data_IF_373466436741
#
_entry.id   IF_373466436741
#
_cell.length_a   1.000
_cell.length_b   1.000
_cell.length_c   1.000
_cell.angle_alpha   90.00
_cell.angle_beta   90.00
_cell.angle_gamma   90.00
#
_symmetry.space_group_name_H-M   'P 1'
#
loop_
_entity.id
_entity.type
_entity.pdbx_description
1 polymer ?
#
# COMPACT_ATOMS: atom_id res chain seq x y z
N UNK A 1 -8.54 -68.95 -33.00
CA UNK A 1 -8.80 -67.68 -31.76
C UNK A 1 -8.69 -67.83 -30.53
N UNK A 2 -7.12 -67.27 -30.17
CA UNK A 2 -6.89 -66.55 -28.82
C UNK A 2 -5.62 -65.63 -29.12
N UNK A 3 -6.03 -64.70 -28.14
CA UNK A 3 -5.49 -63.61 -27.68
C UNK A 3 -5.53 -63.42 -26.06
N UNK A 4 -4.08 -63.38 -25.94
CA UNK A 4 -3.38 -63.17 -24.53
C UNK A 4 -3.76 -61.49 -23.61
N UNK A 5 -4.45 -61.61 -22.38
CA UNK A 5 -4.82 -60.70 -22.12
C UNK A 5 -3.79 -60.47 -21.12
N UNK A 6 -3.10 -59.38 -21.00
CA UNK A 6 -2.05 -58.93 -20.37
C UNK A 6 -3.05 -57.75 -18.89
N UNK A 7 -2.30 -58.01 -17.94
CA UNK A 7 -2.79 -57.62 -16.62
C UNK A 7 -2.10 -56.47 -16.38
N UNK A 8 -2.64 -55.13 -16.47
CA UNK A 8 -2.01 -53.96 -15.67
C UNK A 8 -2.71 -53.96 -13.97
N UNK A 9 -1.79 -53.80 -13.13
CA UNK A 9 -1.89 -53.66 -11.78
C UNK A 9 -1.48 -51.88 -11.99
N UNK A 10 -3.08 -51.54 -11.29
CA UNK A 10 -3.92 -50.27 -11.06
C UNK A 10 -2.16 -49.85 -9.74
N UNK A 11 -1.60 -48.53 -10.26
CA UNK A 11 -1.35 -48.05 -8.90
C UNK A 11 -2.27 -47.12 -8.58
N UNK A 12 -3.11 -47.98 -7.01
CA UNK A 12 -3.93 -46.34 -6.11
C UNK A 12 -2.74 -45.81 -5.18
N UNK A 13 -2.87 -44.68 -5.33
CA UNK A 13 -2.83 -43.58 -4.52
C UNK A 13 -2.07 -43.77 -2.97
N UNK A 14 -1.07 -43.28 -2.98
CA UNK A 14 -0.12 -42.89 -1.78
C UNK A 14 -0.60 -41.27 -1.35
N UNK A 15 -1.23 -41.09 -2.12
CA UNK A 15 -1.34 -39.34 -1.79
C UNK A 15 -2.17 -39.31 -0.70
N UNK A 16 -3.66 -40.10 -0.71
CA UNK A 16 -4.58 -39.66 0.23
C UNK A 16 -4.31 -39.88 1.59
N UNK A 17 -3.84 -40.58 1.88
CA UNK A 17 -3.20 -41.32 3.11
C UNK A 17 -2.45 -40.13 3.72
N UNK A 18 -1.42 -39.83 3.46
CA UNK A 18 -0.56 -38.39 3.56
C UNK A 18 -1.53 -37.53 3.97
N UNK A 19 -2.53 -37.02 2.93
CA UNK A 19 -3.92 -36.09 3.21
C UNK A 19 -4.48 -36.01 4.50
N UNK A 20 -5.06 -37.42 4.53
CA UNK A 20 -5.86 -37.44 6.36
C UNK A 20 -5.13 -37.73 7.03
N UNK A 21 -3.58 -37.96 7.44
CA UNK A 21 -2.78 -38.25 8.51
C UNK A 21 -2.43 -36.68 8.97
N UNK A 22 -2.31 -35.48 7.99
CA UNK A 22 -2.12 -34.15 8.63
C UNK A 22 -3.29 -33.23 8.86
N UNK A 23 -4.57 -33.94 8.41
CA UNK A 23 -5.45 -33.24 8.83
C UNK A 23 -6.02 -33.56 10.44
N UNK A 24 -5.43 -35.20 10.56
CA UNK A 24 -5.58 -35.49 11.91
C UNK A 24 -4.54 -34.92 13.15
N UNK A 25 -3.78 -34.54 12.45
CA UNK A 25 -2.52 -33.30 13.98
C UNK A 25 -3.03 -32.13 13.61
N UNK A 26 -3.87 -31.26 12.89
CA UNK A 26 -4.37 -30.07 12.79
C UNK A 26 -5.10 -30.18 13.64
N UNK A 27 -6.42 -30.69 13.44
CA UNK A 27 -7.93 -31.09 14.41
C UNK A 27 -7.35 -30.85 15.86
N UNK A 28 -6.00 -32.05 16.42
CA UNK A 28 -5.48 -32.24 17.77
C UNK A 28 -4.86 -30.79 18.07
N UNK A 29 -4.39 -30.29 17.34
CA UNK A 29 -3.96 -28.69 18.36
C UNK A 29 -4.70 -28.00 17.63
N UNK A 30 -5.71 -27.82 17.16
CA UNK A 30 -7.47 -26.93 17.65
C UNK A 30 -7.69 -27.49 18.98
N UNK A 31 -7.84 -28.80 19.14
CA UNK A 31 -8.86 -29.02 20.71
C UNK A 31 -7.72 -28.49 21.80
N UNK A 32 -6.34 -29.04 21.83
CA UNK A 32 -5.62 -28.59 22.91
C UNK A 32 -5.51 -27.13 23.09
N UNK A 33 -5.54 -25.94 22.02
CA UNK A 33 -5.76 -24.73 22.05
C UNK A 33 -7.00 -24.19 22.70
N UNK A 34 -7.99 -24.99 22.10
CA UNK A 34 -9.18 -24.70 22.93
C UNK A 34 -9.13 -24.88 24.57
N UNK A 35 -8.98 -25.62 25.04
CA UNK A 35 -8.84 -25.96 26.40
C UNK A 35 -7.47 -25.05 27.35
N UNK A 36 -6.78 -24.54 26.51
CA UNK A 36 -6.06 -23.35 27.02
C UNK A 36 -6.32 -22.24 27.25
N UNK A 37 -7.55 -22.28 26.80
CA UNK A 37 -8.61 -20.86 26.65
C UNK A 37 -9.67 -20.84 27.89
N UNK A 38 -10.09 -22.09 28.38
CA UNK A 38 -11.05 -22.63 29.56
C UNK A 38 -10.70 -21.92 30.79
N UNK A 39 -8.97 -22.32 31.36
CA UNK A 39 -8.28 -22.30 32.17
C UNK A 39 -8.15 -20.88 32.55
N UNK A 40 -9.24 -19.76 32.76
CA UNK A 40 -9.02 -18.40 33.39
C UNK A 40 -9.83 -18.31 34.43
N UNK A 41 -9.21 -18.47 35.80
CA UNK A 41 -9.53 -18.21 37.57
C UNK A 41 -10.70 -17.13 37.13
N UNK A 42 -11.89 -17.53 37.85
CA UNK A 42 -13.07 -16.56 38.42
C UNK A 42 -11.73 -14.90 39.28
N UNK A 43 -11.72 -14.07 38.58
CA UNK A 43 -11.48 -12.86 39.87
C UNK A 43 -12.53 -11.79 40.07
N UNK A 44 -13.97 -12.11 41.16
CA UNK A 44 -14.67 -11.52 41.71
C UNK A 44 -13.42 -10.46 42.19
N UNK A 45 -14.00 -8.85 42.38
CA UNK A 45 -13.43 -7.54 42.11
C UNK A 45 -14.39 -7.16 43.70
N UNK A 46 -14.05 -7.42 44.19
CA UNK A 46 -14.29 -6.37 45.81
C UNK A 46 -13.45 -5.87 46.96
N UNK A 47 -13.79 -4.73 46.84
CA UNK A 47 -13.02 -4.10 48.23
C UNK A 47 -11.66 -4.11 48.36
N UNK A 48 -10.92 -2.63 48.17
CA UNK A 48 -10.14 -2.27 48.88
C UNK A 48 -8.69 -2.63 48.93
N UNK A 49 -7.92 -1.16 48.64
CA UNK A 49 -6.11 -1.18 49.30
C UNK A 49 -5.39 -1.26 48.23
N UNK A 50 -5.33 -0.11 47.71
CA UNK A 50 -3.81 -0.12 46.45
C UNK A 50 -2.79 0.61 47.18
N UNK A 51 -1.21 -0.04 47.15
CA UNK A 51 -0.01 1.08 47.97
C UNK A 51 0.63 0.21 46.82
N UNK A 52 1.35 1.45 45.72
CA UNK A 52 2.61 1.30 45.55
C UNK A 52 3.68 0.35 44.96
N UNK A 53 4.59 0.94 43.79
CA UNK A 53 5.92 0.09 43.90
C UNK A 53 6.37 0.53 42.40
N UNK A 54 6.66 1.26 42.42
CA UNK A 54 7.17 2.09 40.61
C UNK A 54 8.50 1.32 40.14
N UNK A 55 8.17 0.58 38.77
CA UNK A 55 9.46 -0.22 37.96
C UNK A 55 10.39 0.98 37.46
N UNK A 56 11.67 1.21 37.57
CA UNK A 56 12.62 2.42 36.98
C UNK A 56 13.47 1.47 36.09
N UNK A 57 13.38 1.14 34.86
CA UNK A 57 13.91 0.38 33.93
C UNK A 57 15.62 1.23 33.87
N UNK A 58 17.01 0.58 34.17
CA UNK A 58 17.89 0.63 33.96
C UNK A 58 18.44 0.21 32.60
N UNK A 59 18.83 0.81 31.33
CA UNK A 59 19.28 -0.06 30.00
C UNK A 59 21.02 -0.25 30.07
N UNK A 60 21.80 -1.39 30.44
CA UNK A 60 22.76 -1.97 29.71
C UNK A 60 22.89 -2.94 30.31
N UNK A 61 22.72 -4.32 28.95
CA UNK A 61 24.07 -5.52 29.23
C UNK A 61 23.52 -6.30 28.47
N UNK A 62 24.28 -6.47 27.21
CA UNK A 62 24.23 -7.36 26.61
C UNK A 62 24.94 -8.43 26.99
N UNK A 63 24.47 -9.76 27.49
CA UNK A 63 24.87 -10.74 27.23
C UNK A 63 23.73 -11.84 28.19
N UNK A 64 22.96 -12.89 27.60
CA UNK A 64 22.24 -13.79 28.16
C UNK A 64 23.33 -15.04 27.73
N UNK A 65 24.00 -15.52 28.41
CA UNK A 65 24.66 -16.86 28.85
C UNK A 65 23.99 -17.66 29.41
N UNK A 66 23.03 -18.34 28.80
CA UNK A 66 22.47 -19.57 29.50
C UNK A 66 24.21 -20.74 30.00
N UNK A 67 24.56 -20.28 30.72
CA UNK A 67 25.49 -21.65 31.11
C UNK A 67 24.44 -22.28 32.34
N UNK A 68 23.95 -23.71 31.65
CA UNK A 68 23.17 -24.75 32.59
C UNK A 68 24.37 -25.22 32.44
N UNK A 69 24.83 -26.14 34.13
CA UNK A 69 25.02 -26.53 34.18
C UNK A 69 25.34 -28.59 34.28
N UNK A 70 25.92 -28.78 33.41
CA UNK A 70 25.71 -30.05 32.80
C UNK A 70 26.56 -31.23 33.33
N UNK A 71 26.03 -31.34 34.62
CA UNK A 71 27.11 -32.97 34.94
C UNK A 71 26.91 -33.93 34.35
N UNK A 72 28.08 -35.00 33.84
CA UNK A 72 28.07 -35.60 32.82
C UNK A 72 27.41 -37.30 33.76
N UNK A 73 26.91 -37.99 33.31
CA UNK A 73 26.51 -39.52 33.32
C UNK A 73 26.38 -39.97 32.12
N UNK A 74 27.39 -40.71 30.92
CA UNK A 74 27.74 -41.98 30.36
C UNK A 74 26.67 -43.01 29.68
N UNK A 75 26.77 -42.90 28.59
CA UNK A 75 26.02 -44.31 27.72
C UNK A 75 24.55 -43.78 27.17
N UNK A 76 25.22 -43.79 25.23
CA UNK A 76 23.75 -43.54 24.69
C UNK A 76 23.83 -42.60 23.31
N UNK A 77 24.71 -43.39 22.09
CA UNK A 77 24.82 -42.98 20.99
C UNK A 77 23.47 -42.57 20.77
N UNK A 78 22.83 -40.98 20.17
CA UNK A 78 22.25 -40.93 19.62
C UNK A 78 22.53 -39.49 19.01
N UNK A 79 22.95 -39.29 17.51
CA UNK A 79 23.23 -38.23 16.92
C UNK A 79 22.15 -37.91 16.49
N UNK A 80 21.61 -36.42 17.48
CA UNK A 80 20.49 -35.86 16.95
C UNK A 80 20.78 -34.21 16.16
N UNK A 81 20.45 -34.43 14.56
CA UNK A 81 21.01 -33.36 13.51
C UNK A 81 19.89 -32.89 13.84
N UNK A 82 20.12 -31.41 14.69
CA UNK A 82 19.06 -30.54 14.79
C UNK A 82 18.81 -29.89 13.14
N UNK A 83 17.63 -29.84 12.74
CA UNK A 83 17.82 -29.38 11.60
C UNK A 83 16.64 -27.88 12.03
N UNK A 84 17.91 -26.79 11.99
CA UNK A 84 16.90 -25.47 12.15
C UNK A 84 16.56 -24.81 11.27
N UNK A 85 15.19 -25.26 11.55
CA UNK A 85 14.04 -24.46 10.55
C UNK A 85 13.59 -23.16 10.73
N UNK A 86 14.50 -22.05 10.17
CA UNK A 86 14.70 -21.02 9.94
C UNK A 86 13.43 -20.44 9.17
N UNK A 87 12.29 -20.49 10.34
CA UNK A 87 11.48 -19.58 9.59
C UNK A 87 11.56 -18.07 9.13
N UNK A 88 11.75 -18.15 8.07
CA UNK A 88 12.09 -16.74 7.37
C UNK A 88 10.23 -16.50 7.14
N UNK A 89 9.94 -15.47 7.80
CA UNK A 89 8.39 -14.67 7.49
C UNK A 89 8.58 -13.68 7.16
N UNK A 90 8.26 -14.16 5.54
CA UNK A 90 8.77 -13.17 4.54
C UNK A 90 6.97 -12.65 4.73
N UNK A 91 6.89 -11.20 5.54
CA UNK A 91 5.66 -10.01 5.54
C UNK A 91 5.83 -10.26 4.06
N UNK A 92 4.71 -11.26 3.90
CA UNK A 92 3.72 -10.74 2.41
C UNK A 92 3.20 -9.41 2.41
N UNK A 93 4.02 -8.94 1.74
CA UNK A 93 3.45 -6.83 1.37
C UNK A 93 2.53 -7.86 0.09
N UNK A 94 1.46 -6.66 0.36
CA UNK A 94 0.70 -6.68 -0.59
C UNK A 94 0.82 -6.53 -1.64
N UNK A 95 0.77 -7.12 -3.28
CA UNK A 95 1.25 -6.84 -4.42
C UNK A 95 -0.48 -6.79 -4.81
N UNK A 96 0.19 -6.08 -6.86
CA UNK A 96 -0.58 -6.22 -7.49
C UNK A 96 -1.98 -7.45 -7.84
N UNK A 97 -2.72 -7.13 -7.73
CA UNK A 97 -4.25 -8.58 -7.91
C UNK A 97 -4.64 -8.02 -9.06
N UNK A 98 -4.86 -9.03 -10.15
CA UNK A 98 -5.46 -8.88 -11.23
C UNK A 98 -6.86 -8.83 -11.54
N UNK A 99 -7.76 -8.12 -12.00
CA UNK A 99 -9.34 -7.76 -12.22
C UNK A 99 -9.81 -7.61 -10.86
N UNK A 100 -8.71 -7.19 -9.45
CA UNK A 100 -9.02 -6.30 -8.25
C UNK A 100 -9.14 -4.70 -8.57
N UNK A 101 -10.42 -4.27 -8.42
CA UNK A 101 -10.50 -2.62 -8.55
C UNK A 101 -10.41 -2.28 -10.40
N UNK A 102 -10.23 -1.11 -10.54
CA UNK A 102 -10.41 -0.63 -12.07
C UNK A 102 -8.94 -0.46 -12.61
N UNK A 103 -7.76 -0.69 -11.60
CA UNK A 103 -6.94 0.34 -11.90
C UNK A 103 -5.90 -0.37 -13.20
N UNK A 104 -6.24 -1.65 -13.44
CA UNK A 104 -5.72 -2.32 -14.91
C UNK A 104 -6.44 -1.14 -16.27
N UNK A 105 -7.52 -0.46 -15.98
CA UNK A 105 -8.31 -0.16 -17.25
C UNK A 105 -8.03 1.65 -16.81
N UNK A 106 -7.63 1.97 -15.80
CA UNK A 106 -7.94 3.40 -15.50
C UNK A 106 -6.59 4.28 -15.15
N UNK A 107 -5.52 3.55 -14.59
CA UNK A 107 -4.29 3.48 -14.62
C UNK A 107 -3.50 3.48 -15.59
N UNK A 108 -2.50 4.62 -15.94
CA UNK A 108 -1.41 4.91 -17.48
C UNK A 108 -0.32 5.00 -16.63
N UNK A 109 0.69 4.15 -17.13
CA UNK A 109 1.63 4.36 -17.06
C UNK A 109 2.79 5.58 -17.48
N UNK A 110 3.74 6.49 -16.69
CA UNK A 110 4.46 7.49 -17.45
C UNK A 110 5.88 7.44 -17.04
N UNK A 111 6.60 7.54 -18.41
CA UNK A 111 8.13 7.38 -17.81
C UNK A 111 8.66 9.01 -17.00
N UNK A 112 10.08 8.50 -16.30
CA UNK A 112 10.54 10.50 -15.96
C UNK A 112 10.57 11.13 -17.02
N UNK A 113 10.56 10.88 -18.69
CA UNK A 113 10.69 11.34 -19.67
C UNK A 113 9.20 12.16 -19.97
N UNK A 114 7.88 11.66 -19.43
CA UNK A 114 6.85 12.22 -19.61
C UNK A 114 6.14 11.56 -20.73
N UNK A 115 6.75 10.25 -21.34
CA UNK A 115 6.20 9.30 -22.21
C UNK A 115 5.37 8.04 -21.89
N UNK A 116 4.22 7.93 -22.45
CA UNK A 116 3.56 6.99 -22.38
C UNK A 116 4.04 5.39 -22.09
N UNK A 117 3.90 4.88 -21.00
CA UNK A 117 4.78 3.34 -20.92
C UNK A 117 3.32 2.86 -20.17
N UNK A 118 3.31 1.22 -20.22
CA UNK A 118 2.39 0.36 -19.08
C UNK A 118 2.85 0.65 -18.16
N UNK A 119 1.64 0.84 -16.99
CA UNK A 119 1.23 1.21 -15.60
C UNK A 119 1.96 0.47 -15.18
N UNK A 120 2.65 -0.97 -15.70
CA UNK A 120 3.38 -2.06 -14.80
C UNK A 120 5.38 -1.69 -14.93
N UNK A 121 5.44 -1.53 -15.73
CA UNK A 121 6.63 -1.07 -16.63
C UNK A 121 7.48 -0.62 -15.55
N UNK A 122 8.82 -1.26 -15.58
CA UNK A 122 9.57 -0.56 -14.49
C UNK A 122 10.29 1.09 -14.71
N UNK A 123 10.25 1.08 -15.92
CA UNK A 123 10.48 2.43 -16.24
C UNK A 123 9.19 3.29 -15.66
N UNK A 124 7.86 3.02 -15.36
CA UNK A 124 6.81 4.00 -14.83
C UNK A 124 7.26 4.57 -13.41
N UNK A 125 7.10 5.93 -13.91
CA UNK A 125 7.64 6.61 -12.45
C UNK A 125 5.89 7.58 -11.88
N UNK A 126 5.15 7.55 -13.11
CA UNK A 126 4.24 8.18 -12.65
C UNK A 126 3.23 7.01 -12.87
N UNK A 127 1.63 7.35 -12.31
CA UNK A 127 0.58 6.55 -12.78
C UNK A 127 -0.67 7.77 -13.02
N UNK A 128 -1.26 7.87 -14.21
CA UNK A 128 -2.02 9.11 -14.51
C UNK A 128 -3.31 7.84 -14.51
N UNK A 129 -4.29 8.48 -13.10
CA UNK A 129 -5.66 7.78 -13.13
C UNK A 129 -7.05 8.98 -13.77
N UNK A 130 -6.98 8.18 -14.82
CA UNK A 130 -8.24 8.55 -15.77
C UNK A 130 -9.43 9.11 -15.19
N UNK A 131 -9.94 8.79 -14.51
CA UNK A 131 -11.31 7.86 -13.54
C UNK A 131 -11.28 9.44 -12.95
N UNK A 132 -9.95 10.14 -12.29
CA UNK A 132 -10.26 11.37 -11.45
C UNK A 132 -9.24 12.66 -12.24
N UNK A 133 -8.49 12.35 -12.95
CA UNK A 133 -8.06 12.93 -13.87
C UNK A 133 -6.88 13.73 -13.51
N UNK A 134 -6.25 12.89 -12.21
CA UNK A 134 -4.96 13.27 -11.71
C UNK A 134 -4.00 12.27 -12.32
N UNK A 135 -2.63 12.97 -11.55
CA UNK A 135 -1.83 11.59 -11.82
C UNK A 135 -0.74 11.71 -10.63
N UNK A 136 -0.67 10.24 -10.02
CA UNK A 136 0.23 9.71 -8.67
C UNK A 136 1.82 9.83 -8.96
N UNK A 137 2.23 9.69 -8.05
CA UNK A 137 3.52 9.53 -8.05
C UNK A 137 3.33 8.06 -7.44
N UNK A 138 4.11 7.32 -8.78
CA UNK A 138 4.12 5.93 -8.31
C UNK A 138 5.14 5.04 -7.23
N UNK A 139 6.18 5.67 -6.67
CA UNK A 139 6.39 5.37 -5.60
C UNK A 139 5.75 5.90 -4.08
N UNK A 140 4.52 4.97 -3.30
CA UNK A 140 3.95 6.03 -2.83
C UNK A 140 4.65 6.08 -1.44
N UNK A 141 5.90 5.30 -0.87
CA UNK A 141 7.07 6.01 -0.20
C UNK A 141 8.33 6.79 -0.23
N UNK A 142 7.80 7.66 -1.60
CA UNK A 142 9.00 8.78 -1.91
C UNK A 142 9.21 9.93 -0.42
N UNK A 143 7.82 10.19 0.06
CA UNK A 143 8.55 11.13 1.20
C UNK A 143 9.13 10.13 2.45
N UNK A 144 8.48 9.46 2.84
CA UNK A 144 8.92 9.04 4.27
C UNK A 144 7.70 9.13 4.66
N UNK A 145 7.71 8.82 6.54
CA UNK A 145 6.53 9.48 7.28
C UNK A 145 6.77 10.13 7.96
N UNK A 146 6.41 11.25 7.87
CA UNK A 146 6.63 12.83 8.06
C UNK A 146 5.32 13.31 9.29
N UNK A 147 5.90 14.47 9.99
CA UNK A 147 4.59 15.05 10.46
C UNK A 147 3.54 15.97 9.43
N UNK A 148 2.60 16.34 9.16
CA UNK A 148 1.58 17.04 8.65
C UNK A 148 2.30 18.08 7.61
N UNK A 149 2.71 18.60 8.56
CA UNK A 149 3.59 20.05 7.51
C UNK A 149 4.72 19.72 7.18
N UNK A 150 5.53 19.22 7.50
CA UNK A 150 6.96 18.84 6.67
C UNK A 150 6.22 17.89 5.75
N UNK A 151 4.93 17.46 5.51
CA UNK A 151 4.07 16.08 4.17
C UNK A 151 3.84 17.29 3.66
N UNK A 152 2.91 18.22 3.40
CA UNK A 152 2.73 19.52 3.02
C UNK A 152 3.98 20.28 2.12
N UNK A 153 5.06 20.67 2.79
CA UNK A 153 6.00 21.08 2.67
C UNK A 153 6.57 20.31 1.84
N UNK A 154 6.98 19.04 1.65
CA UNK A 154 7.83 18.22 0.98
C UNK A 154 7.19 17.76 -0.10
N UNK A 155 5.59 17.80 -0.43
CA UNK A 155 4.85 17.73 -1.94
C UNK A 155 5.13 19.26 -2.43
N UNK A 156 4.45 20.11 -1.93
CA UNK A 156 4.97 21.58 -2.65
C UNK A 156 6.41 21.70 -3.26
N UNK A 157 7.05 21.08 -2.72
CA UNK A 157 9.06 21.38 -3.19
C UNK A 157 9.14 20.11 -3.84
N UNK A 158 8.50 18.93 -4.06
CA UNK A 158 8.54 18.46 -4.76
C UNK A 158 8.72 18.39 -5.97
N UNK A 159 9.90 18.24 -7.38
CA UNK A 159 10.29 18.18 -8.38
C UNK A 159 10.90 16.97 -8.71
N UNK A 160 10.11 16.37 -9.64
CA UNK A 160 10.63 15.10 -10.50
C UNK A 160 10.93 15.50 -12.24
N UNK A 161 11.68 14.61 -12.44
CA UNK A 161 12.40 14.84 -13.77
C UNK A 161 13.43 15.94 -13.86
N UNK A 162 13.55 16.00 -15.11
CA UNK A 162 15.03 17.46 -15.19
C UNK A 162 14.63 17.92 -16.61
N UNK A 163 14.99 19.37 -16.75
CA UNK A 163 15.25 19.96 -17.54
C UNK A 163 13.59 20.50 -18.59
N UNK A 164 13.27 19.96 -19.80
CA UNK A 164 11.96 20.06 -20.34
C UNK A 164 10.90 18.71 -19.99
N UNK A 165 11.59 17.82 -19.47
CA UNK A 165 10.50 17.01 -18.77
C UNK A 165 10.36 17.07 -17.06
N UNK A 166 10.87 18.34 -16.49
CA UNK A 166 10.59 18.55 -15.29
C UNK A 166 8.76 18.46 -14.66
N UNK A 167 8.66 18.08 -13.81
CA UNK A 167 7.26 18.16 -13.16
C UNK A 167 7.28 18.49 -11.82
N UNK A 168 6.60 19.41 -11.47
CA UNK A 168 6.26 20.26 -10.28
C UNK A 168 5.01 20.47 -10.17
N UNK A 169 4.70 21.04 -9.31
CA UNK A 169 3.01 21.08 -8.56
C UNK A 169 2.29 19.94 -7.89
N UNK A 170 3.07 19.30 -7.07
CA UNK A 170 2.65 18.23 -6.82
C UNK A 170 1.87 18.82 -5.22
N UNK A 171 1.07 18.01 -4.71
CA UNK A 171 0.38 18.11 -3.46
C UNK A 171 0.39 16.80 -2.61
N UNK A 172 0.05 17.26 -1.65
CA UNK A 172 -1.07 15.75 -0.82
C UNK A 172 -2.67 15.99 -1.46
N UNK A 173 -3.26 14.06 -1.25
CA UNK A 173 -4.12 13.94 -1.78
C UNK A 173 -5.63 15.10 -0.86
N UNK A 174 -6.44 15.00 -1.47
CA UNK A 174 -7.96 16.38 -1.14
C UNK A 174 -8.98 15.31 -0.89
N UNK A 175 -9.30 15.79 0.63
CA UNK A 175 -10.94 15.15 0.64
C UNK A 175 -11.63 16.32 -0.15
N UNK A 176 -12.37 16.50 -0.86
CA UNK A 176 -13.55 17.21 -1.53
C UNK A 176 -14.13 17.31 -0.94
N UNK A 177 -14.79 18.05 0.45
CA UNK A 177 -16.05 18.18 1.10
C UNK A 177 -16.10 19.58 1.79
N UNK A 178 -17.20 19.94 1.41
CA UNK A 178 -18.21 21.13 1.96
C UNK A 178 -18.44 20.67 3.66
N UNK A 179 -17.90 19.53 4.25
CA UNK A 179 -17.82 19.32 5.61
C UNK A 179 -16.43 18.60 6.38
N UNK A 180 -15.65 19.29 5.65
CA UNK A 180 -14.09 18.71 5.75
C UNK A 180 -13.56 19.76 7.30
N UNK A 181 -15.03 20.07 8.19
CA UNK A 181 -14.49 21.17 9.47
C UNK A 181 -15.41 20.09 10.26
N UNK A 182 -15.89 18.70 10.00
CA UNK A 182 -16.38 18.00 11.23
C UNK A 182 -15.89 16.32 10.66
N UNK A 183 -15.52 15.47 11.52
CA UNK A 183 -15.53 14.24 11.57
C UNK A 183 -16.70 13.75 12.68
N UNK A 184 -17.54 12.78 11.49
CA UNK A 184 -18.62 12.56 12.04
C UNK A 184 -18.90 10.74 12.05
N UNK A 185 -17.97 9.95 12.57
CA UNK A 185 -17.61 8.76 12.54
C UNK A 185 -18.74 7.56 12.53
N UNK A 186 -18.66 7.15 11.22
CA UNK A 186 -19.82 5.80 10.73
C UNK A 186 -19.02 4.67 9.90
N UNK A 187 -19.90 3.88 9.53
CA UNK A 187 -19.64 3.02 8.71
C UNK A 187 -19.40 2.71 7.09
N UNK A 188 -20.43 3.74 7.05
CA UNK A 188 -20.97 3.97 5.79
C UNK A 188 -21.38 5.25 5.02
N UNK A 189 -20.95 5.63 3.79
CA UNK A 189 -21.67 6.74 2.83
C UNK A 189 -21.37 8.35 3.83
N UNK A 190 -20.01 8.23 4.35
CA UNK A 190 -19.22 9.16 5.48
C UNK A 190 -18.41 9.76 4.90
N UNK A 191 -17.99 11.21 5.26
CA UNK A 191 -16.77 11.51 4.96
C UNK A 191 -15.23 11.02 6.44
N UNK A 192 -15.84 10.41 6.98
CA UNK A 192 -15.44 10.20 8.46
C UNK A 192 -15.33 8.88 9.07
N UNK A 193 -14.71 7.90 8.97
CA UNK A 193 -14.88 6.07 9.34
C UNK A 193 -14.77 5.53 8.25
N UNK A 194 -15.29 4.48 8.01
CA UNK A 194 -15.07 3.19 6.98
C UNK A 194 -15.90 3.25 6.02
N UNK A 195 -15.54 2.45 4.99
CA UNK A 195 -16.34 2.87 3.87
C UNK A 195 -16.70 4.52 3.44
N UNK A 196 -15.98 4.88 3.36
CA UNK A 196 -16.55 6.54 2.94
C UNK A 196 -16.58 6.46 1.73
N UNK A 197 -17.16 7.74 1.53
CA UNK A 197 -17.85 8.05 0.01
C UNK A 197 -16.64 8.66 -0.83
N UNK A 198 -16.69 7.60 -1.39
CA UNK A 198 -15.39 7.68 -2.55
C UNK A 198 -15.51 9.43 -3.87
N UNK A 199 -16.49 8.96 -3.66
CA UNK A 199 -16.38 11.04 -4.35
C UNK A 199 -15.89 12.04 -3.47
N UNK A 200 -15.91 11.97 -2.59
CA UNK A 200 -15.47 12.86 -1.56
C UNK A 200 -13.72 13.14 -1.14
N UNK A 201 -13.46 11.87 -1.69
CA UNK A 201 -11.86 11.72 -0.97
C UNK A 201 -11.12 11.00 -2.16
N UNK A 202 -10.05 11.27 -2.70
CA UNK A 202 -9.23 10.77 -3.44
C UNK A 202 -8.47 9.52 -3.29
N UNK A 203 -7.88 9.56 -2.04
CA UNK A 203 -7.27 8.50 -0.97
C UNK A 203 -8.48 7.18 -1.03
N UNK A 204 -9.44 7.58 -0.72
CA UNK A 204 -10.54 6.36 -0.46
C UNK A 204 -11.11 6.44 -2.12
N UNK A 205 -10.91 6.89 -3.07
CA UNK A 205 -11.17 6.48 -4.51
C UNK A 205 -10.38 5.84 -5.00
N UNK A 206 -9.12 6.00 -4.43
CA UNK A 206 -7.82 5.07 -4.92
C UNK A 206 -7.93 3.53 -4.11
N UNK A 207 -7.99 3.76 -3.08
CA UNK A 207 -8.31 2.37 -2.00
C UNK A 207 -9.46 1.89 -2.70
N UNK A 208 -10.35 1.92 -2.38
CA UNK A 208 -11.76 1.55 -2.64
C UNK A 208 -11.99 1.07 -4.34
N UNK A 209 -11.81 2.46 -4.86
CA UNK A 209 -12.76 2.16 -6.62
C UNK A 209 -11.37 1.56 -7.17
N UNK A 210 -10.38 2.01 -7.23
CA UNK A 210 -9.37 2.00 -8.41
C UNK A 210 -8.25 0.88 -7.95
N UNK A 211 -8.11 0.63 -6.57
CA UNK A 211 -7.46 -1.08 -6.49
C UNK A 211 -8.57 -1.56 -5.66
N UNK A 212 -9.78 -1.65 -5.65
CA UNK A 212 -10.83 -3.06 -4.73
C UNK A 212 -10.50 -2.85 -3.78
N UNK A 213 -9.90 -2.53 -2.65
CA UNK A 213 -9.84 -2.55 -1.67
C UNK A 213 -10.66 -2.35 -0.24
N UNK A 214 -10.96 -3.06 0.58
CA UNK A 214 -12.25 -3.26 1.29
C UNK A 214 -11.77 -3.07 2.43
N UNK A 215 -12.74 -1.75 3.55
CA UNK A 215 -12.67 -1.67 4.89
C UNK A 215 -12.49 -2.93 5.73
N UNK A 216 -12.01 -2.57 6.65
CA UNK A 216 -12.38 -3.60 7.96
C UNK A 216 -13.41 -3.99 8.42
N UNK A 217 -14.23 -2.65 8.85
CA UNK A 217 -15.86 -2.87 8.50
C UNK A 217 -16.69 -3.04 7.56
N UNK A 218 -17.39 -3.28 7.51
CA UNK A 218 -18.91 -3.41 6.02
C UNK A 218 -19.47 -2.15 6.53
N UNK A 219 -20.78 -2.58 5.51
CA UNK A 219 -21.82 -1.05 5.94
C UNK A 219 -22.73 -1.35 7.36
N UNK A 220 -22.70 -2.34 7.83
CA UNK A 220 -23.23 -2.84 8.93
C UNK A 220 -22.64 -2.02 10.34
N UNK A 221 -21.24 -2.16 10.33
CA UNK A 221 -20.41 -2.59 11.07
C UNK A 221 -19.63 -3.44 11.70
N UNK A 222 -19.95 -4.39 10.82
CA UNK A 222 -19.91 -5.81 10.98
C UNK A 222 -18.05 -6.18 10.48
N UNK A 223 -17.24 -6.45 11.50
CA UNK A 223 -15.68 -7.23 11.23
C UNK A 223 -15.85 -8.22 10.09
N UNK A 224 -14.72 -7.59 9.66
CA UNK A 224 -13.69 -8.57 7.71
C UNK A 224 -12.74 -8.33 8.68
N UNK A 225 -12.91 -10.36 8.89
CA UNK A 225 -11.59 -10.84 9.85
C UNK A 225 -10.32 -11.22 8.77
N UNK A 226 -10.86 -11.13 7.28
CA UNK A 226 -10.12 -11.52 6.29
C UNK A 226 -10.67 -10.58 4.73
N UNK A 227 -9.64 -10.50 3.57
CA UNK A 227 -9.43 -9.81 2.63
C UNK A 227 -10.05 -8.49 2.88
N UNK A 228 -9.71 -7.35 4.57
CA UNK A 228 -9.86 -6.33 4.53
C UNK A 228 -8.50 -5.49 4.44
N UNK A 229 -8.95 -4.28 4.41
CA UNK A 229 -7.24 -3.27 4.12
C UNK A 229 -6.52 -3.76 3.30
N UNK A 230 -5.21 -3.37 2.81
CA UNK A 230 -4.37 -3.14 1.48
C UNK A 230 -3.84 -4.73 1.38
N UNK A 231 -4.91 -4.94 0.40
CA UNK A 231 -4.42 -6.27 -0.09
C UNK A 231 -4.26 -6.12 -1.72
N UNK A 232 -4.63 -5.31 -2.65
CA UNK A 232 -4.03 -4.93 -4.10
C UNK A 232 -3.12 -3.64 -4.41
N UNK A 233 -2.62 -3.55 -4.54
CA UNK A 233 -1.47 -2.31 -4.35
C UNK A 233 -1.86 -2.38 -5.87
N UNK A 234 -2.15 -2.55 -6.72
CA UNK A 234 -2.19 -2.09 -8.43
C UNK A 234 -0.64 -2.15 -8.92
N UNK A 235 -0.43 -0.95 -9.69
CA UNK A 235 0.57 -0.52 -10.30
C UNK A 235 1.71 0.33 -9.18
N UNK A 236 1.24 0.44 -8.00
CA UNK A 236 2.26 1.38 -7.17
C UNK A 236 3.63 0.60 -6.97
N UNK A 237 4.34 1.48 -6.27
CA UNK A 237 5.75 0.58 -5.77
C UNK A 237 6.02 1.67 -4.46
N UNK A 238 6.20 0.53 -3.19
CA UNK A 238 6.02 0.66 -1.99
C UNK A 238 4.81 1.65 -1.30
N UNK A 239 3.74 1.02 -1.92
CA UNK A 239 2.12 1.48 -1.03
C UNK A 239 2.40 0.60 0.01
N UNK A 240 2.26 1.20 1.46
CA UNK A 240 2.07 0.56 2.44
C UNK A 240 0.84 0.24 3.15
N UNK A 241 0.91 -0.53 3.87
CA UNK A 241 -0.24 -0.58 5.08
C UNK A 241 -0.13 0.42 6.20
N UNK A 242 -0.74 1.49 6.05
CA UNK A 242 0.06 2.45 7.00
C UNK A 242 -1.13 3.53 7.13
N UNK A 243 -1.20 5.02 7.71
CA UNK A 243 -1.45 5.80 7.44
C UNK A 243 -0.99 6.82 6.46
N UNK A 244 -1.89 7.76 5.46
CA UNK A 244 -1.05 8.64 4.65
C UNK A 244 -2.00 9.91 4.68
N UNK A 245 -1.08 11.29 4.72
CA UNK A 245 -1.82 12.14 5.07
C UNK A 245 -2.57 12.75 3.99
N UNK A 246 -3.25 13.33 4.30
CA UNK A 246 -4.46 14.37 3.30
C UNK A 246 -4.22 16.13 3.52
N UNK A 247 -4.46 16.39 2.77
CA UNK A 247 -3.82 18.24 2.42
C UNK A 247 -4.85 18.82 3.54
N UNK A 248 -6.09 18.23 3.20
CA UNK A 248 -6.99 18.98 4.77
C UNK A 248 -6.50 18.82 6.01
N UNK A 249 -6.80 20.20 6.94
CA UNK A 249 -6.30 20.45 7.95
C UNK A 249 -8.32 20.02 8.49
N UNK A 250 -8.22 19.64 9.83
CA UNK A 250 -9.63 19.44 10.81
C UNK A 250 -9.48 21.27 11.21
N UNK A 251 -8.33 21.55 12.08
CA UNK A 251 -8.44 22.60 12.76
C UNK A 251 -7.03 23.14 13.13
N UNK A 252 -6.33 23.47 13.96
CA UNK A 252 -4.78 24.14 14.00
C UNK A 252 -4.11 22.93 14.63
N UNK A 253 -4.84 22.12 15.24
CA UNK A 253 -4.09 20.90 15.94
C UNK A 253 -3.96 19.27 15.39
N UNK A 254 -5.32 19.18 14.40
CA UNK A 254 -5.35 17.93 13.79
C UNK A 254 -5.60 17.80 12.38
N UNK A 255 -5.26 16.80 11.43
CA UNK A 255 -5.72 16.90 9.91
C UNK A 255 -6.06 15.48 9.62
N UNK A 256 -6.74 15.35 8.58
CA UNK A 256 -7.43 13.79 7.90
C UNK A 256 -6.53 12.89 7.20
N UNK A 257 -6.46 12.19 7.61
CA UNK A 257 -5.45 10.87 6.99
C UNK A 257 -6.49 9.90 6.66
N UNK A 258 -5.73 9.23 5.78
CA UNK A 258 -6.68 7.94 5.24
C UNK A 258 -5.54 6.66 5.82
N UNK A 259 -6.26 5.47 6.25
CA UNK A 259 -5.15 4.62 6.94
C UNK A 259 -5.47 3.21 5.64
N UNK A 260 -4.45 2.84 4.81
CA UNK A 260 -4.61 1.81 4.29
C UNK A 260 -4.40 0.17 4.72
N UNK A 261 -4.18 0.41 5.93
CA UNK A 261 -4.12 -1.14 7.36
C UNK A 261 -5.87 -1.44 7.12
N UNK A 262 -6.73 -0.72 7.42
CA UNK A 262 -7.85 -1.02 7.66
C UNK A 262 -8.96 -0.40 6.81
N UNK A 263 -8.59 0.76 5.95
CA UNK A 263 -9.41 1.16 5.53
C UNK A 263 -10.48 2.46 5.97
N UNK A 264 -9.51 3.33 7.36
CA UNK A 264 -10.02 4.46 7.82
C UNK A 264 -9.87 5.80 6.90
N UNK A 265 -11.06 6.41 7.63
CA UNK A 265 -10.64 7.82 7.07
C UNK A 265 -10.52 8.38 8.34
N UNK A 266 -9.71 9.44 8.77
CA UNK A 266 -10.21 9.95 10.27
C UNK A 266 -9.08 11.18 10.70
N UNK A 267 -9.43 11.70 11.06
CA UNK A 267 -8.21 12.43 12.37
C UNK A 267 -7.54 12.69 13.21
N UNK A 268 -6.15 13.14 12.56
CA UNK A 268 -5.49 12.54 14.16
C UNK A 268 -4.29 13.99 13.80
N UNK A 269 -3.29 13.78 15.28
CA UNK A 269 -2.85 15.39 15.41
C UNK A 269 -1.51 14.83 14.35
N UNK A 270 -1.51 16.82 13.86
CA UNK A 270 -0.54 16.92 12.95
C UNK A 270 0.98 16.57 13.21
N UNK A 271 1.27 16.09 14.30
CA UNK A 271 2.65 16.15 14.68
C UNK A 271 3.17 14.63 14.81
N UNK A 272 2.38 13.60 14.58
CA UNK A 272 2.40 12.39 13.91
C UNK A 272 2.87 12.07 12.56
N UNK A 273 4.17 10.91 12.76
CA UNK A 273 4.56 10.70 11.63
C UNK A 273 3.31 9.46 10.40
N UNK A 274 3.22 9.97 9.60
CA UNK A 274 2.59 9.23 8.41
C UNK A 274 2.83 9.40 7.19
N UNK A 275 2.58 8.71 6.16
CA UNK A 275 3.23 8.45 4.62
C UNK A 275 2.29 9.92 3.79
N UNK A 276 3.50 10.66 3.11
CA UNK A 276 2.48 11.09 2.03
C UNK A 276 3.08 10.72 0.53
N UNK A 277 1.64 10.56 0.14
CA UNK A 277 1.11 10.26 -1.22
C UNK A 277 1.06 11.20 -2.42
N UNK A 278 2.40 11.49 -2.63
CA UNK A 278 1.66 12.91 -3.93
C UNK A 278 1.21 12.56 -4.89
N UNK A 279 0.14 13.74 -5.33
CA UNK A 279 -0.74 13.79 -6.57
C UNK A 279 -0.48 15.24 -6.88
N UNK A 280 -0.71 15.25 -8.46
CA UNK A 280 -1.23 16.18 -9.42
C UNK A 280 -2.49 16.42 -10.06
N UNK A 281 -2.76 17.43 -10.78
CA UNK A 281 -3.85 17.13 -11.38
C UNK A 281 -3.88 17.03 -12.60
N UNK A 282 -4.13 16.44 -13.51
CA UNK A 282 -4.45 16.34 -15.14
C UNK A 282 -3.11 15.37 -14.99
N UNK A 283 -3.15 15.00 -16.72
CA UNK A 283 -1.75 14.17 -17.12
C UNK A 283 -0.59 14.96 -17.12
N UNK A 284 0.37 13.74 -16.79
CA UNK A 284 1.78 14.54 -17.04
C UNK A 284 2.61 14.44 -18.32
N UNK A 285 1.91 13.59 -19.51
CA UNK A 285 2.16 13.29 -20.60
C UNK A 285 3.11 15.03 -21.67
N UNK A 286 4.24 14.30 -22.07
CA UNK A 286 4.77 16.07 -22.82
C UNK A 286 3.78 16.29 -23.95
N UNK A 287 3.11 17.21 -23.69
CA UNK A 287 1.88 17.49 -24.68
C UNK A 287 2.69 18.53 -26.14
N UNK A 288 3.19 17.31 -27.00
CA UNK A 288 3.76 17.63 -28.52
C UNK A 288 3.34 19.21 -28.27
N UNK A 289 4.77 20.00 -28.68
CA UNK A 289 4.71 21.72 -28.47
C UNK A 289 3.45 21.83 -29.82
N UNK A 290 2.95 22.40 -30.04
CA UNK A 290 2.27 22.48 -31.20
C UNK A 290 2.86 23.01 -32.30
N UNK A 291 2.84 21.91 -33.56
CA UNK A 291 3.89 22.63 -34.92
C UNK A 291 3.55 23.88 -35.05
N UNK A 292 2.36 24.23 -34.85
CA UNK A 292 2.34 25.99 -35.09
C UNK A 292 3.50 26.66 -34.61
N UNK A 293 4.30 26.77 -33.81
CA UNK A 293 5.44 27.69 -33.45
C UNK A 293 7.09 27.27 -35.03
N UNK A 294 7.05 25.79 -35.04
CA UNK A 294 7.67 25.29 -36.16
C UNK A 294 7.55 25.82 -37.87
N UNK A 295 5.96 25.94 -37.62
CA UNK A 295 4.87 26.07 -38.84
C UNK A 295 5.58 27.58 -39.51
N UNK A 296 5.59 28.45 -37.85
CA UNK A 296 5.02 29.94 -38.57
C UNK A 296 6.32 30.29 -38.36
N UNK A 297 7.68 29.72 -37.65
CA UNK A 297 9.13 29.98 -37.97
C UNK A 297 9.49 29.67 -39.35
N UNK A 298 9.17 28.69 -40.26
CA UNK A 298 9.25 28.12 -41.15
C UNK A 298 8.17 28.88 -42.10
N UNK A 299 7.37 29.58 -42.20
CA UNK A 299 6.97 30.62 -42.84
C UNK A 299 7.15 31.28 -42.89
N UNK A 300 7.68 32.12 -41.74
CA UNK A 300 8.28 33.43 -41.64
C UNK A 300 9.87 33.50 -42.76
N UNK A 301 10.70 32.53 -42.51
CA UNK A 301 11.89 32.09 -43.07
C UNK A 301 11.63 32.23 -44.80
N UNK A 302 10.72 32.09 -45.15
CA UNK A 302 10.11 31.61 -46.37
C UNK A 302 9.77 32.90 -46.81
N UNK A 303 8.80 33.54 -46.15
CA UNK A 303 8.66 35.09 -46.70
C UNK A 303 9.94 35.99 -46.42
N UNK A 304 11.00 35.96 -45.72
CA UNK A 304 12.35 37.02 -45.48
C UNK A 304 13.25 36.59 -46.79
N UNK A 305 13.19 34.98 -47.31
CA UNK A 305 13.65 34.94 -48.64
C UNK A 305 13.19 35.06 -49.93
N UNK A 306 11.63 35.16 -49.68
CA UNK A 306 11.20 35.75 -50.81
C UNK A 306 11.02 37.83 -51.01
N UNK A 307 11.76 38.31 -49.80
CA UNK A 307 11.04 39.55 -50.02
C UNK A 307 12.58 40.13 -50.36
N UNK A 308 13.54 39.23 -49.52
CA UNK A 308 15.04 39.73 -50.20
C UNK A 308 15.12 38.95 -51.47
N UNK A 309 14.81 38.47 -52.45
CA UNK A 309 14.95 38.43 -53.45
C UNK A 309 14.37 39.30 -54.75
N UNK A 310 12.85 39.82 -54.11
CA UNK A 310 12.80 40.95 -54.28
C UNK A 310 13.48 42.59 -54.72
N UNK A 311 14.50 42.42 -53.78
CA UNK A 311 15.24 43.64 -53.97
C UNK A 311 16.14 43.28 -54.61
N UNK A 312 16.85 42.07 -55.11
CA UNK A 312 18.11 41.79 -56.14
C UNK A 312 17.46 42.57 -57.33
N UNK A 313 16.14 41.77 -57.97
CA UNK A 313 15.83 42.28 -58.88
C UNK A 313 15.06 43.20 -59.59
N UNK A 314 15.21 44.65 -58.49
CA UNK A 314 14.65 45.96 -58.65
C UNK A 314 15.89 46.74 -58.88
N UNK A 315 16.98 46.28 -58.43
CA UNK A 315 18.30 47.05 -58.59
C UNK A 315 18.93 46.44 -60.01
#
# INVERSE_FOLDING_TARGET
>A
MRQKVIKFHRRRSLTSTLSQQAQGEIDELHAKAMDARSGRHGLECDIGVCSEGTAVVNPDSTDLVLERSMKSNSWGRQLATFATVLVLTTQAHAGPVSGQGTWESTLSGRDINRNAVAATSASAVYLYDSALGVTWLRNANASGERDWASALQWASDLVTGSGASQVSDWRLPTLTATDASVCNFAFVATNCGYNVDTGTSELAYLFHVELGNLSRFDAAGDERLFGAGLTNTGSFNNLQAAGYWLANPLDADVAWRFDTFDGVQDVTFKTLPFYALAVRTGDVLAVPEPQTILLVSAALACMGLITRRRQVAGA
#
